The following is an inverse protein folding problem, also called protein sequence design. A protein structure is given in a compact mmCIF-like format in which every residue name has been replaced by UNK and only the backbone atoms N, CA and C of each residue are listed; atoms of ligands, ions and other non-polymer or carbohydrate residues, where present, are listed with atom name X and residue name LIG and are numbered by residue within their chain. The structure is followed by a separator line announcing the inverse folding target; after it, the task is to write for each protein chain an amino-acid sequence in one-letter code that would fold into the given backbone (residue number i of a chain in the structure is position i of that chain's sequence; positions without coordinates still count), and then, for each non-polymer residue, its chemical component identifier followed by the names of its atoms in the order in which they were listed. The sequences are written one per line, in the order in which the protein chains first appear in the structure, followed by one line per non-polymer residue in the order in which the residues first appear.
data_IF_021696576574
#
_entry.id   IF_021696576574
#
_cell.length_a   1.000
_cell.length_b   1.000
_cell.length_c   1.000
_cell.angle_alpha   90.00
_cell.angle_beta   90.00
_cell.angle_gamma   90.00
#
_symmetry.space_group_name_H-M   'P 1'
#
loop_
_entity.id
_entity.type
_entity.pdbx_description
1 polymer ?
#
# COMPACT_ATOMS: atom_id res chain seq x y z
N UNK A 1 13.27 22.06 -0.76
CA UNK A 1 12.36 21.25 -0.65
C UNK A 1 12.22 19.89 -0.64
N UNK A 2 11.84 18.74 0.52
CA UNK A 2 12.62 17.51 0.21
C UNK A 2 11.01 16.77 0.28
N UNK A 3 11.15 15.53 -0.67
CA UNK A 3 9.71 14.81 -0.23
C UNK A 3 10.46 13.05 0.45
N UNK A 4 10.40 12.68 1.73
CA UNK A 4 11.03 11.80 2.36
C UNK A 4 10.21 10.37 1.26
N UNK A 5 8.88 10.16 1.58
CA UNK A 5 7.95 9.62 1.44
C UNK A 5 6.82 9.79 0.28
N UNK A 6 6.41 9.24 -0.42
CA UNK A 6 5.02 9.71 -1.56
C UNK A 6 3.62 9.58 -0.64
N UNK A 7 2.80 10.73 -1.09
CA UNK A 7 1.81 10.37 -0.40
C UNK A 7 0.73 8.90 -0.66
N UNK A 8 0.83 7.91 -2.20
CA UNK A 8 1.07 6.97 -2.03
C UNK A 8 1.38 5.86 -0.93
N UNK A 9 2.50 5.63 -1.31
CA UNK A 9 3.24 4.93 0.38
C UNK A 9 2.48 5.22 1.63
N UNK A 10 2.15 6.87 1.75
CA UNK A 10 1.53 7.19 3.37
C UNK A 10 0.14 6.16 3.54
N UNK A 11 -0.45 6.79 2.07
CA UNK A 11 -1.99 6.37 2.50
C UNK A 11 -1.96 4.62 2.22
N UNK A 12 -1.07 3.88 1.64
CA UNK A 12 -0.47 2.34 1.60
C UNK A 12 0.04 2.01 2.68
N UNK A 13 0.38 2.73 3.39
CA UNK A 13 0.99 2.51 5.04
C UNK A 13 -0.27 2.69 6.14
N UNK A 14 -1.17 3.55 5.74
CA UNK A 14 -2.39 3.40 7.06
C UNK A 14 -3.46 2.08 6.69
N UNK A 15 -3.78 1.81 5.35
CA UNK A 15 -3.84 0.27 4.92
C UNK A 15 -3.39 -1.05 5.82
N UNK A 16 -2.34 -0.71 5.46
CA UNK A 16 -1.29 -2.26 6.00
C UNK A 16 -1.31 -2.07 6.80
N UNK A 17 -0.51 -1.09 7.65
CA UNK A 17 0.33 -1.12 9.09
C UNK A 17 -0.39 -1.88 10.34
N UNK A 18 -2.02 -1.86 10.48
CA UNK A 18 -2.37 -2.25 11.63
C UNK A 18 -2.70 -3.69 11.37
N UNK A 19 -2.77 -4.31 9.93
CA UNK A 19 -3.35 -5.95 9.04
C UNK A 19 -2.49 -6.75 10.18
N UNK A 20 -1.88 -7.58 10.35
CA UNK A 20 -1.34 -8.31 11.42
C UNK A 20 -1.34 -7.91 12.64
N UNK A 21 -1.91 -6.97 13.23
CA UNK A 21 -2.51 -6.45 14.88
C UNK A 21 -3.46 -7.27 14.65
N UNK A 22 -4.31 -6.28 13.73
CA UNK A 22 -5.98 -6.99 13.60
C UNK A 22 -6.33 -8.30 13.34
N UNK A 23 -5.65 -8.85 12.59
CA UNK A 23 -4.86 -10.33 12.55
C UNK A 23 -5.09 -11.15 13.69
N UNK A 24 -3.64 -10.75 14.21
CA UNK A 24 -3.37 -11.45 15.60
C UNK A 24 -4.87 -11.04 16.73
N UNK A 25 -5.27 -9.99 16.68
CA UNK A 25 -6.44 -9.71 18.11
C UNK A 25 -7.51 -10.14 17.18
N UNK A 26 -8.41 -10.36 16.13
CA UNK A 26 -8.95 -11.25 16.05
C UNK A 26 -8.75 -13.09 16.01
N UNK A 27 -7.39 -13.65 15.66
CA UNK A 27 -7.02 -15.04 16.22
C UNK A 27 -6.92 -15.29 17.49
N UNK A 28 -6.79 -14.16 18.57
CA UNK A 28 -6.48 -14.37 20.01
C UNK A 28 -8.23 -14.43 20.35
N UNK A 29 -9.25 -13.66 20.01
CA UNK A 29 -10.93 -13.82 19.96
C UNK A 29 -10.95 -14.92 19.81
N UNK A 30 -11.00 -15.64 18.42
CA UNK A 30 -11.30 -17.47 17.84
C UNK A 30 -11.04 -17.89 18.76
N UNK A 31 -9.67 -18.10 19.32
CA UNK A 31 -8.86 -18.85 20.09
C UNK A 31 -9.47 -18.87 21.51
N UNK A 32 -10.63 -18.05 21.97
CA UNK A 32 -11.28 -17.49 23.34
C UNK A 32 -12.57 -18.29 23.26
N UNK A 33 -12.94 -18.41 21.75
CA UNK A 33 -14.08 -18.96 21.54
C UNK A 33 -13.65 -20.34 21.34
N UNK A 34 -12.67 -20.67 20.71
CA UNK A 34 -12.65 -22.30 20.85
C UNK A 34 -12.55 -23.19 22.30
N UNK A 35 -11.49 -21.91 23.00
CA UNK A 35 -11.68 -22.67 24.65
C UNK A 35 -12.71 -22.07 25.20
N UNK A 36 -13.79 -22.12 25.20
CA UNK A 36 -15.11 -21.96 25.86
C UNK A 36 -15.02 -20.86 26.85
N UNK A 37 -13.88 -20.17 26.76
CA UNK A 37 -13.49 -19.11 27.90
C UNK A 37 -14.69 -17.37 26.87
N UNK A 38 -14.80 -17.47 25.42
CA UNK A 38 -15.47 -15.93 25.68
C UNK A 38 -16.73 -16.75 24.89
N UNK A 39 -17.81 -15.98 25.49
CA UNK A 39 -19.37 -16.24 24.58
C UNK A 39 -19.79 -15.14 24.14
N UNK A 40 -20.75 -15.34 23.77
CA UNK A 40 -22.06 -14.47 22.84
C UNK A 40 -22.19 -12.98 23.99
N UNK A 41 -21.38 -12.25 23.04
CA UNK A 41 -21.96 -10.72 24.08
C UNK A 41 -23.63 -10.66 23.95
N UNK A 42 -24.39 -10.56 25.30
CA UNK A 42 -25.80 -9.86 25.38
C UNK A 42 -26.38 -8.81 23.86
N UNK A 43 -25.37 -8.05 23.50
CA UNK A 43 -25.41 -6.81 22.85
C UNK A 43 -25.60 -7.44 21.26
N UNK A 44 -25.11 -8.42 21.09
CA UNK A 44 -25.53 -9.36 19.81
C UNK A 44 -26.71 -9.92 19.36
N UNK A 45 -27.80 -8.75 19.13
CA UNK A 45 -28.88 -9.54 18.46
C UNK A 45 -29.18 -10.40 17.43
N UNK A 46 -27.88 -11.31 17.08
CA UNK A 46 -27.98 -12.27 16.41
C UNK A 46 -27.90 -13.71 17.14
N UNK A 47 -28.58 -14.58 16.60
CA UNK A 47 -28.51 -16.13 17.20
C UNK A 47 -27.05 -16.65 16.60
N UNK A 48 -25.78 -16.86 17.53
CA UNK A 48 -25.14 -17.54 17.50
C UNK A 48 -24.96 -18.62 18.53
N UNK A 49 -25.17 -19.66 17.96
CA UNK A 49 -25.36 -21.35 18.86
C UNK A 49 -24.20 -22.53 18.42
N UNK A 50 -22.54 -22.35 18.13
CA UNK A 50 -22.28 -23.39 17.42
C UNK A 50 -22.07 -24.48 17.99
N UNK A 51 -22.95 -25.73 17.28
CA UNK A 51 -22.67 -27.13 18.10
C UNK A 51 -21.40 -27.44 18.19
N UNK A 52 -20.22 -26.87 17.10
CA UNK A 52 -18.63 -27.14 17.60
C UNK A 52 -18.15 -26.14 17.70
N UNK A 53 -17.24 -26.03 18.45
CA UNK A 53 -16.43 -24.85 18.60
C UNK A 53 -15.04 -24.87 18.33
N UNK A 54 -14.82 -26.08 18.17
CA UNK A 54 -13.25 -26.26 17.18
C UNK A 54 -13.35 -26.16 15.83
N UNK A 55 -14.25 -26.81 15.01
CA UNK A 55 -15.22 -26.65 13.49
C UNK A 55 -15.33 -25.09 13.36
N UNK A 56 -16.06 -24.49 14.53
CA UNK A 56 -16.04 -23.01 14.35
C UNK A 56 -14.94 -22.24 14.30
N UNK A 57 -13.99 -22.46 15.26
CA UNK A 57 -13.26 -21.44 15.12
C UNK A 57 -12.21 -21.81 14.25
N UNK A 58 -11.77 -23.60 13.57
CA UNK A 58 -11.19 -23.37 13.09
C UNK A 58 -11.58 -22.77 11.43
N UNK A 59 -12.59 -22.58 10.97
CA UNK A 59 -13.32 -22.05 10.36
C UNK A 59 -13.41 -20.52 9.97
N UNK A 60 -13.45 -19.86 11.16
CA UNK A 60 -13.14 -18.49 11.68
C UNK A 60 -11.55 -17.79 11.38
N UNK A 61 -10.80 -18.82 11.80
CA UNK A 61 -9.72 -18.30 11.77
C UNK A 61 -9.05 -18.71 10.30
N UNK A 62 -9.14 -19.32 9.36
CA UNK A 62 -9.34 -19.46 8.19
C UNK A 62 -9.81 -18.17 6.93
N UNK A 63 -11.16 -17.74 7.37
CA UNK A 63 -12.20 -16.71 7.12
C UNK A 63 -11.19 -15.19 7.70
N UNK A 64 -10.77 -15.24 8.64
CA UNK A 64 -9.55 -13.98 8.97
C UNK A 64 -8.45 -13.98 8.58
N UNK A 65 -7.73 -15.01 7.82
CA UNK A 65 -6.67 -15.24 7.27
C UNK A 65 -7.01 -14.75 6.12
N UNK A 66 -7.73 -15.16 5.24
CA UNK A 66 -8.63 -14.45 3.63
C UNK A 66 -8.67 -13.56 3.84
N UNK A 67 -8.92 -13.14 4.55
CA UNK A 67 -9.29 -11.32 4.69
C UNK A 67 -8.56 -10.15 5.03
N UNK A 68 -7.66 -10.47 5.97
CA UNK A 68 -6.27 -10.30 6.55
C UNK A 68 -5.20 -9.86 4.52
N UNK A 69 -5.30 -11.34 4.28
CA UNK A 69 -4.67 -11.79 2.66
C UNK A 69 -5.20 -10.76 1.67
N UNK A 70 -6.28 -10.76 1.29
CA UNK A 70 -7.06 -9.83 0.46
C UNK A 70 -6.94 -8.18 0.70
N UNK A 71 -6.88 -7.78 2.21
CA UNK A 71 -6.90 -6.66 2.67
C UNK A 71 -5.43 -5.83 1.89
N UNK A 72 -4.60 -6.65 2.21
CA UNK A 72 -3.04 -7.21 2.14
C UNK A 72 -2.77 -6.13 0.28
N UNK A 73 -3.29 -7.24 -0.14
CA UNK A 73 -3.43 -7.04 -1.43
C UNK A 73 -4.32 -5.23 -2.46
N UNK A 74 -5.09 -5.41 -1.61
CA UNK A 74 -5.61 -4.36 -2.18
C UNK A 74 -5.19 -2.78 -1.70
N UNK A 75 -4.25 -3.15 -0.25
CA UNK A 75 -3.37 -2.08 -0.02
C UNK A 75 -2.27 -1.64 -0.92
N UNK A 76 -1.84 -2.72 -1.67
CA UNK A 76 -0.32 -2.63 -2.36
C UNK A 76 -1.79 -2.17 -4.38
N UNK A 77 -2.81 -2.01 -4.35
CA UNK A 77 -3.46 -2.43 -5.21
C UNK A 77 -3.97 -0.51 -5.28
N UNK A 78 -4.12 -0.12 -3.85
CA UNK A 78 -4.13 1.11 -3.89
C UNK A 78 -3.04 2.15 -3.94
N UNK A 79 -1.93 1.53 -3.64
CA UNK A 79 -0.78 2.28 -3.93
C UNK A 79 -0.41 2.17 -5.13
N UNK A 80 -0.65 0.72 -6.06
CA UNK A 80 -0.07 1.37 -7.40
C UNK A 80 -0.93 2.17 -8.24
N UNK A 81 -2.65 2.49 -7.92
CA UNK A 81 -3.58 3.03 -8.50
C UNK A 81 -3.03 4.55 -8.04
N UNK A 82 -2.51 5.01 -6.76
CA UNK A 82 -2.58 6.21 -6.43
C UNK A 82 -1.42 6.66 -7.52
N UNK A 83 -0.38 6.22 -7.75
CA UNK A 83 0.99 6.27 -8.45
C UNK A 83 0.31 6.49 -9.90
N UNK A 84 -1.09 6.37 -10.20
CA UNK A 84 -1.70 6.10 -11.72
C UNK A 84 -1.71 7.79 -11.80
N UNK A 85 -2.05 8.72 -10.82
CA UNK A 85 -2.83 10.02 -10.84
C UNK A 85 -1.17 11.06 -11.44
N UNK A 86 -1.65 11.01 -12.87
CA UNK A 86 -0.22 11.88 -13.66
C UNK A 86 -0.39 13.37 -13.24
N UNK A 87 -1.58 13.69 -12.21
CA UNK A 87 -1.21 15.62 -12.40
C UNK A 87 -0.31 15.10 -10.90
N UNK A 88 -0.28 14.30 -10.27
CA UNK A 88 0.64 13.97 -9.04
C UNK A 88 2.20 13.45 -8.90
N UNK A 89 2.06 12.48 -10.11
CA UNK A 89 2.98 11.62 -10.41
C UNK A 89 3.42 11.44 -12.13
N UNK A 90 3.99 12.36 -11.99
CA UNK A 90 4.63 12.34 -13.50
C UNK A 90 6.00 11.72 -13.51
N UNK A 91 5.38 10.04 -14.11
CA UNK A 91 6.47 9.07 -14.50
C UNK A 91 7.00 8.76 -15.47
N UNK A 92 6.85 10.13 -16.59
CA UNK A 92 7.32 9.75 -18.06
C UNK A 92 8.80 9.89 -17.98
N UNK A 93 9.70 10.22 -16.96
CA UNK A 93 11.18 9.94 -16.89
C UNK A 93 11.63 8.97 -16.87
N UNK A 94 10.29 7.58 -16.31
CA UNK A 94 10.97 6.13 -16.23
C UNK A 94 10.18 5.57 -17.12
N UNK A 95 8.72 5.96 -17.41
CA UNK A 95 8.26 5.14 -18.98
C UNK A 95 6.96 5.81 -19.15
N UNK A 96 6.90 6.42 -20.53
CA UNK A 96 5.78 7.01 -20.81
C UNK A 96 4.24 6.60 -21.00
N UNK A 97 4.16 5.28 -20.86
CA UNK A 97 2.79 4.98 -20.64
C UNK A 97 2.78 4.46 -19.37
N UNK A 98 3.35 3.77 -18.29
CA UNK A 98 3.50 3.64 -17.17
C UNK A 98 2.29 3.99 -16.28
N UNK A 99 1.88 5.01 -16.37
CA UNK A 99 0.46 5.69 -15.57
C UNK A 99 -0.90 4.94 -16.03
N UNK A 100 -0.77 4.41 -17.86
CA UNK A 100 -2.05 4.26 -18.13
C UNK A 100 -1.82 3.12 -17.79
N UNK A 101 -0.89 1.92 -17.87
CA UNK A 101 -0.42 0.59 -17.37
C UNK A 101 -1.09 0.90 -15.76
N UNK A 102 -0.99 1.38 -14.98
CA UNK A 102 -1.31 1.52 -13.93
C UNK A 102 -2.64 2.08 -13.41
N UNK A 103 -3.76 2.11 -14.13
CA UNK A 103 -5.11 2.19 -14.63
C UNK A 103 -5.87 1.03 -14.71
N UNK A 104 -4.87 0.12 -15.05
CA UNK A 104 -5.42 -1.50 -14.92
C UNK A 104 -6.26 -2.11 -14.27
N UNK A 105 -7.08 -2.95 -14.28
CA UNK A 105 -8.00 -3.71 -13.16
C UNK A 105 -7.38 -4.78 -12.18
N UNK A 106 -6.54 -5.57 -12.69
CA UNK A 106 -5.64 -6.37 -12.21
C UNK A 106 -4.45 -6.09 -11.75
N UNK A 107 -4.40 -5.92 -10.24
CA UNK A 107 -3.07 -5.82 -9.11
C UNK A 107 -1.74 -6.34 -10.03
N UNK A 108 -1.97 -7.85 -10.60
CA UNK A 108 -0.90 -8.57 -11.30
C UNK A 108 -0.48 -7.65 -12.61
N UNK A 109 -1.24 -7.30 -13.59
CA UNK A 109 -0.80 -6.18 -14.34
C UNK A 109 0.38 -4.94 -13.68
N UNK A 110 -1.01 -3.94 -12.79
CA UNK A 110 -0.14 -3.16 -12.27
C UNK A 110 1.49 -3.39 -11.60
N UNK A 111 1.51 -4.68 -11.13
CA UNK A 111 2.64 -4.43 -10.55
C UNK A 111 4.01 -5.04 -11.12
N UNK A 112 3.35 -5.97 -12.39
CA UNK A 112 4.70 -6.19 -13.44
C UNK A 112 4.59 -5.10 -14.49
N UNK A 113 3.41 -4.21 -14.59
CA UNK A 113 4.18 -2.89 -15.17
C UNK A 113 4.94 -1.89 -14.94
N UNK A 114 4.72 -1.52 -13.81
CA UNK A 114 5.87 -1.02 -12.49
C UNK A 114 7.10 -1.45 -12.39
N UNK A 115 7.19 -2.83 -12.35
CA UNK A 115 8.22 -4.00 -11.94
C UNK A 115 9.58 -3.50 -13.28
N UNK A 116 8.50 -3.89 -14.60
CA UNK A 116 9.04 -3.58 -15.81
C UNK A 116 9.56 -2.26 -15.94
N UNK A 117 9.10 -1.54 -15.44
CA UNK A 117 9.29 0.25 -16.21
C UNK A 117 10.31 0.87 -15.07
N UNK A 118 10.49 0.05 -13.20
CA UNK A 118 11.40 0.62 -13.00
C UNK A 118 13.04 -0.34 -13.04
N UNK A 119 13.01 -1.63 -14.31
CA UNK A 119 13.77 -2.60 -13.86
C UNK A 119 13.66 -3.03 -12.58
N UNK A 120 12.74 -3.46 -11.94
CA UNK A 120 13.40 -3.60 -10.44
C UNK A 120 13.23 -4.85 -10.30
N UNK A 121 14.43 -5.96 -9.32
CA UNK A 121 15.22 -7.14 -9.57
C UNK A 121 14.18 -7.87 -9.21
N UNK A 122 14.22 -9.22 -9.14
CA UNK A 122 14.01 -10.13 -8.57
C UNK A 122 14.64 -10.65 -7.52
N UNK A 123 13.27 -10.00 -6.57
CA UNK A 123 13.89 -10.54 -4.80
C UNK A 123 12.28 -11.63 -4.56
N UNK A 124 12.95 -11.38 -2.73
CA UNK A 124 11.68 -12.47 -2.69
C UNK A 124 10.96 -11.66 -1.97
N UNK A 125 10.74 -10.63 -1.72
CA UNK A 125 9.54 -9.57 -1.84
C UNK A 125 8.94 -9.40 -2.55
N UNK A 126 9.36 -8.95 -4.16
CA UNK A 126 8.39 -9.82 -5.39
C UNK A 126 7.91 -10.98 -5.60
N UNK A 127 8.70 -12.12 -5.43
CA UNK A 127 8.65 -12.65 -5.08
C UNK A 127 6.82 -13.68 -5.10
N UNK A 128 7.27 -12.61 -2.86
CA UNK A 128 6.51 -13.22 -2.42
C UNK A 128 4.85 -12.72 -2.46
N UNK A 129 5.08 -11.02 -3.37
CA UNK A 129 3.97 -10.28 -3.54
C UNK A 129 3.07 -10.73 -4.69
N UNK A 130 3.63 -11.65 -5.98
CA UNK A 130 3.04 -11.99 -6.82
C UNK A 130 2.66 -13.85 -6.48
N UNK A 131 2.98 -13.92 -5.29
CA UNK A 131 2.83 -15.54 -4.71
C UNK A 131 0.89 -14.81 -4.02
N UNK A 132 1.29 -13.68 -3.33
CA UNK A 132 0.63 -13.41 -2.55
C UNK A 132 -0.78 -13.24 -3.66
N UNK A 133 -0.53 -12.25 -4.70
CA UNK A 133 -1.67 -11.96 -5.56
C UNK A 133 -2.54 -13.24 -6.05
N UNK A 134 -1.54 -14.17 -6.55
CA UNK A 134 -2.31 -15.71 -7.53
C UNK A 134 -2.79 -16.25 -5.75
N UNK A 135 -2.09 -16.52 -4.90
CA UNK A 135 -2.97 -16.77 -3.62
C UNK A 135 -4.64 -16.71 -3.22
N UNK A 136 -4.57 -15.14 -3.34
CA UNK A 136 -5.66 -14.39 -2.80
C UNK A 136 -6.61 -14.49 -3.88
N UNK A 137 -6.23 -14.70 -5.45
CA UNK A 137 -7.35 -14.85 -6.39
C UNK A 137 -7.92 -16.27 -6.50
N UNK A 138 -7.61 -16.90 -6.38
CA UNK A 138 -7.54 -18.81 -6.20
C UNK A 138 -8.60 -18.74 -4.95
N UNK A 139 -8.38 -17.89 -3.87
CA UNK A 139 -8.98 -18.01 -2.74
C UNK A 139 -10.33 -17.18 -2.82
N UNK A 140 -10.84 -16.08 -3.86
CA UNK A 140 -11.68 -15.71 -3.76
C UNK A 140 -12.79 -15.91 -5.00
N UNK A 141 -11.62 -16.18 -6.01
CA UNK A 141 -12.98 -16.56 -6.91
C UNK A 141 -12.63 -18.37 -7.23
N UNK A 142 -14.06 -18.87 -6.91
CA UNK A 142 -13.94 -20.02 -6.78
C UNK A 142 -13.43 -21.14 -8.17
N UNK A 143 -13.53 -20.88 -9.09
CA UNK A 143 -13.24 -21.21 -10.63
C UNK A 143 -11.64 -21.20 -10.90
N UNK A 144 -10.79 -20.01 -10.24
CA UNK A 144 -9.97 -19.49 -10.36
C UNK A 144 -8.56 -20.65 -9.77
N UNK A 145 -7.80 -21.06 -11.18
CA UNK A 145 -6.25 -22.23 -10.98
C UNK A 145 -5.23 -20.84 -11.33
N UNK A 146 -4.99 -20.44 -10.39
CA UNK A 146 -3.80 -19.31 -10.70
C UNK A 146 -2.39 -20.05 -10.63
N UNK A 147 -1.83 -19.98 -11.27
CA UNK A 147 -0.18 -20.42 -11.23
C UNK A 147 0.77 -19.29 -10.56
N UNK A 148 1.80 -19.75 -10.08
CA UNK A 148 2.87 -18.66 -9.68
C UNK A 148 4.11 -18.98 -10.58
N UNK A 149 4.84 -18.13 -11.57
CA UNK A 149 5.55 -18.10 -12.51
C UNK A 149 7.05 -18.89 -12.04
N UNK A 150 7.52 -19.78 -12.79
CA UNK A 150 8.82 -20.65 -12.22
C UNK A 150 9.76 -19.72 -11.98
N UNK A 151 10.00 -18.36 -12.18
CA UNK A 151 10.93 -17.84 -11.57
C UNK A 151 11.06 -17.31 -9.81
N UNK A 152 9.45 -17.04 -10.02
CA UNK A 152 8.98 -16.52 -8.22
C UNK A 152 9.24 -17.74 -7.77
N UNK A 153 8.72 -19.01 -7.97
CA UNK A 153 9.28 -20.13 -7.84
C UNK A 153 10.47 -20.65 -6.88
N UNK A 154 11.59 -20.58 -8.22
CA UNK A 154 12.79 -20.69 -8.14
C UNK A 154 13.17 -19.78 -6.50
N UNK A 155 12.70 -18.12 -6.89
CA UNK A 155 13.32 -17.24 -5.53
C UNK A 155 12.92 -17.79 -4.61
N UNK A 156 11.58 -18.00 -4.49
CA UNK A 156 11.02 -18.74 -2.58
C UNK A 156 11.82 -19.81 -2.53
N UNK A 157 12.17 -20.42 -3.56
CA UNK A 157 12.61 -22.19 -3.00
C UNK A 157 14.65 -21.51 -2.39
N UNK A 158 14.70 -20.96 -2.80
CA UNK A 158 16.44 -20.48 -2.72
C UNK A 158 16.43 -19.57 -1.39
N UNK A 159 15.46 -18.81 -1.57
CA UNK A 159 15.46 -17.67 -0.31
C UNK A 159 14.90 -17.99 1.00
N UNK A 160 13.88 -18.71 0.95
CA UNK A 160 12.94 -19.38 2.50
C UNK A 160 13.76 -20.44 2.59
N UNK A 161 14.99 -20.76 2.31
CA UNK A 161 15.41 -22.12 3.56
C UNK A 161 15.09 -22.17 4.91
N UNK A 162 14.18 -22.73 5.41
CA UNK A 162 14.07 -23.02 6.96
C UNK A 162 15.33 -23.59 7.31
N UNK A 163 16.28 -22.66 8.49
CA UNK A 163 17.16 -23.84 9.28
C UNK A 163 16.73 -23.09 10.69
N UNK A 164 16.89 -24.35 11.23
CA UNK A 164 16.69 -24.04 12.99
C UNK A 164 17.66 -23.03 13.89
N UNK A 165 18.69 -22.82 12.84
CA UNK A 165 20.42 -21.90 13.51
C UNK A 165 19.78 -20.34 12.69
N UNK A 166 19.47 -20.09 11.79
CA UNK A 166 19.51 -18.96 10.83
C UNK A 166 18.06 -18.42 10.70
N UNK A 167 16.92 -17.98 11.66
CA UNK A 167 15.31 -17.69 10.75
C UNK A 167 15.84 -16.92 9.69
N UNK A 168 14.94 -17.12 8.69
CA UNK A 168 15.09 -16.40 7.99
C UNK A 168 13.95 -14.71 8.26
N UNK A 169 14.26 -13.63 7.66
CA UNK A 169 13.34 -12.28 8.05
C UNK A 169 11.62 -12.49 7.91
N UNK A 170 11.12 -13.41 7.77
CA UNK A 170 9.64 -13.95 7.78
C UNK A 170 9.24 -14.63 8.62
N UNK A 171 9.54 -14.74 9.62
CA UNK A 171 9.58 -15.41 10.79
C UNK A 171 9.89 -17.09 10.41
N UNK A 172 10.86 -17.45 9.69
CA UNK A 172 11.35 -18.81 9.45
C UNK A 172 10.59 -19.81 8.89
N UNK A 173 9.62 -19.22 8.04
CA UNK A 173 8.76 -19.68 7.16
C UNK A 173 9.57 -20.77 5.95
N UNK A 174 9.17 -22.35 5.54
CA UNK A 174 9.88 -22.80 4.55
C UNK A 174 9.18 -22.35 3.38
N UNK A 175 9.82 -21.96 2.16
CA UNK A 175 9.41 -22.04 1.12
C UNK A 175 8.90 -23.00 0.08
N UNK A 176 9.38 -24.35 0.54
CA UNK A 176 8.77 -25.62 -0.27
C UNK A 176 7.59 -26.14 0.28
N UNK A 177 7.63 -25.58 1.75
CA UNK A 177 5.88 -25.65 2.35
C UNK A 177 5.13 -25.00 1.65
N UNK A 178 5.31 -23.55 1.66
CA UNK A 178 4.60 -22.62 1.45
C UNK A 178 3.98 -22.62 -0.05
N UNK A 179 4.84 -23.27 -0.96
CA UNK A 179 4.61 -23.21 -2.15
C UNK A 179 3.74 -24.40 -2.05
N UNK A 180 4.37 -25.57 -1.57
CA UNK A 180 2.80 -26.69 -1.46
C UNK A 180 1.88 -26.34 -1.16
N UNK A 181 1.65 -25.71 -0.04
CA UNK A 181 0.14 -25.43 0.45
C UNK A 181 -0.91 -24.34 -0.79
N UNK A 182 0.04 -23.57 -0.85
CA UNK A 182 -0.86 -23.30 -2.14
C UNK A 182 -1.18 -23.73 -3.89
N UNK A 183 0.24 -24.82 -4.33
CA UNK A 183 -0.03 -25.94 -4.81
C UNK A 183 -1.76 -26.94 -5.06
N UNK A 184 -1.76 -27.05 -3.24
CA UNK A 184 -2.65 -27.75 -3.13
C UNK A 184 -4.01 -27.18 -2.49
N UNK A 185 -3.83 -25.79 -3.21
CA UNK A 185 -5.19 -25.27 -3.32
C UNK A 185 -5.27 -25.14 -1.47
N UNK A 186 -4.57 -25.03 -0.31
CA UNK A 186 -4.54 -24.81 0.81
C UNK A 186 -5.26 -23.41 1.09
N UNK A 187 -5.57 -23.17 2.28
CA UNK A 187 -5.75 -21.37 3.09
C UNK A 187 -3.97 -21.50 3.57
N UNK A 188 -3.57 -20.12 3.40
CA UNK A 188 -2.71 -19.84 4.06
C UNK A 188 -2.26 -20.00 5.19
N UNK A 189 -1.79 -20.16 5.89
CA UNK A 189 -1.20 -20.23 7.49
C UNK A 189 -0.96 -18.92 7.60
N UNK A 190 -1.29 -18.63 9.24
CA UNK A 190 -0.75 -17.12 9.94
C UNK A 190 0.27 -16.41 9.72
N UNK A 191 1.47 -17.40 9.20
CA UNK A 191 3.07 -17.32 9.24
C UNK A 191 3.04 -17.16 7.66
N UNK A 192 2.39 -17.56 6.91
CA UNK A 192 2.47 -17.07 5.55
C UNK A 192 1.77 -15.54 5.25
N UNK A 193 0.66 -15.49 5.99
CA UNK A 193 0.19 -13.99 5.80
C UNK A 193 0.66 -12.53 6.20
N UNK A 194 1.73 -13.12 7.73
CA UNK A 194 2.50 -12.24 8.15
C UNK A 194 4.09 -11.86 7.00
N UNK A 195 3.99 -13.21 6.57
CA UNK A 195 5.15 -12.49 5.98
C UNK A 195 4.65 -11.82 4.08
N UNK A 196 3.54 -12.38 3.80
CA UNK A 196 3.16 -11.50 2.45
C UNK A 196 2.88 -9.78 2.13
N UNK A 197 2.44 -9.75 4.11
CA UNK A 197 1.96 -8.60 5.08
C UNK A 197 3.10 -7.76 4.49
N UNK A 198 4.24 -8.52 5.70
CA UNK A 198 5.93 -8.11 5.58
C UNK A 198 6.39 -7.66 4.27
N UNK A 199 6.24 -8.61 3.02
CA UNK A 199 6.94 -8.40 2.05
C UNK A 199 6.43 -7.58 0.66
N UNK A 200 4.66 -7.26 1.40
CA UNK A 200 4.21 -6.50 0.28
C UNK A 200 4.51 -4.44 1.24
N UNK A 201 5.05 -4.65 1.88
CA UNK A 201 5.16 -3.53 2.80
C UNK A 201 7.00 -3.20 2.81
N UNK A 202 7.81 -4.36 2.70
CA UNK A 202 8.99 -3.72 1.96
C UNK A 202 9.08 -3.47 0.56
N UNK A 203 8.42 -4.44 -0.56
CA UNK A 203 8.46 -4.27 -1.82
C UNK A 203 7.49 -2.31 -2.05
N UNK A 204 6.61 -2.26 -1.46
CA UNK A 204 6.41 -0.27 -1.86
C UNK A 204 7.10 0.10 -1.13
N UNK A 205 8.10 -0.29 -0.01
CA UNK A 205 9.12 0.69 0.02
C UNK A 205 9.96 0.77 -0.88
N UNK A 206 10.47 -0.31 -1.41
CA UNK A 206 11.52 -0.27 -2.74
C UNK A 206 11.10 0.56 -3.80
N UNK A 207 9.90 0.40 -4.49
CA UNK A 207 9.43 0.95 -5.78
C UNK A 207 9.55 2.29 -5.09
N UNK A 208 8.55 3.03 -3.81
CA UNK A 208 8.28 4.31 -3.34
C UNK A 208 10.34 5.20 -3.70
N UNK A 209 10.62 4.14 -3.19
CA UNK A 209 12.34 4.94 -3.23
C UNK A 209 12.86 5.06 -4.65
N UNK A 210 12.74 4.43 -5.78
CA UNK A 210 13.18 4.41 -6.64
C UNK A 210 11.92 5.18 -7.74
N UNK A 211 10.51 5.88 -6.64
CA UNK A 211 9.78 6.74 -7.73
C UNK A 211 10.07 8.07 -7.79
N UNK A 212 10.32 8.07 -6.12
CA UNK A 212 10.96 9.34 -5.52
C UNK A 212 11.81 9.89 -6.04
N UNK A 213 13.22 9.13 -6.73
CA UNK A 213 13.97 9.78 -7.65
C UNK A 213 14.32 9.58 -8.81
N UNK A 214 12.99 9.89 -9.20
CA UNK A 214 12.54 10.07 -10.65
C UNK A 214 11.73 11.60 -10.91
N UNK A 215 11.30 11.70 -9.82
CA UNK A 215 10.01 12.93 -9.59
C UNK A 215 10.93 13.96 -9.50
N UNK A 216 10.30 15.05 -10.42
CA UNK A 216 10.38 16.30 -10.11
C UNK A 216 9.71 16.78 -8.92
N UNK A 217 10.42 17.23 -7.58
CA UNK A 217 9.75 18.25 -6.46
C UNK A 217 8.65 18.96 -6.73
N UNK A 218 9.05 20.10 -7.69
CA UNK A 218 8.46 20.67 -7.82
C UNK A 218 6.85 20.19 -8.55
N UNK A 219 7.10 19.48 -9.66
CA UNK A 219 6.11 18.74 -10.64
C UNK A 219 5.05 18.42 -8.95
N UNK A 220 5.36 17.37 -8.42
CA UNK A 220 4.69 16.98 -7.72
C UNK A 220 4.03 17.32 -6.14
N UNK A 221 4.77 18.92 -5.95
CA UNK A 221 4.28 19.54 -5.23
C UNK A 221 3.06 20.24 -6.21
N UNK A 222 3.04 20.91 -7.02
CA UNK A 222 2.04 21.74 -7.64
C UNK A 222 0.98 20.20 -8.20
N UNK A 223 1.41 18.95 -8.15
CA UNK A 223 0.04 18.16 -8.76
C UNK A 223 -0.51 17.60 -6.88
N UNK A 224 0.03 17.60 -5.93
CA UNK A 224 -0.60 17.72 -4.69
C UNK A 224 -1.60 19.29 -4.13
N UNK A 225 -1.01 20.05 -4.47
CA UNK A 225 -1.83 21.46 -4.91
C UNK A 225 -3.17 21.32 -5.48
N UNK A 226 -3.11 20.64 -6.65
CA UNK A 226 -4.17 20.56 -7.48
C UNK A 226 -5.07 19.55 -7.45
N UNK A 227 -4.44 18.46 -6.83
CA UNK A 227 -5.68 17.16 -5.73
C UNK A 227 -6.13 17.89 -5.27
N UNK A 228 -5.30 19.01 -3.93
CA UNK A 228 -6.35 19.79 -2.86
C UNK A 228 -7.03 20.58 -3.27
N UNK A 229 -6.90 21.10 -4.66
CA UNK A 229 -8.29 21.84 -5.69
C UNK A 229 -8.90 21.46 -6.23
N UNK A 230 -8.96 19.95 -5.94
CA UNK A 230 -9.50 19.04 -6.70
C UNK A 230 -11.40 19.50 -6.93
N UNK A 231 -11.95 20.32 -5.41
CA UNK A 231 -13.41 20.43 -5.28
C UNK A 231 -13.65 22.00 -4.92
N UNK A 232 -14.52 22.43 -4.86
CA UNK A 232 -15.21 23.81 -5.03
C UNK A 232 -14.70 24.20 -3.81
N UNK A 233 -15.06 23.33 -1.98
CA UNK A 233 -14.42 24.07 -1.16
C UNK A 233 -12.68 23.78 -1.09
N UNK A 234 -12.32 22.59 -1.65
CA UNK A 234 -10.54 23.03 -2.06
C UNK A 234 -10.58 24.17 -2.19
N UNK A 235 -10.56 24.83 -3.42
CA UNK A 235 -10.38 25.69 -4.32
C UNK A 235 -10.21 26.87 -3.33
N UNK A 236 -11.74 26.91 -2.69
CA UNK A 236 -12.20 27.92 -1.87
C UNK A 236 -10.83 28.19 -0.38
N UNK A 237 -10.31 27.15 -0.49
CA UNK A 237 -9.62 27.05 0.74
C UNK A 237 -8.15 27.51 0.29
N UNK A 238 -7.95 27.12 -0.65
CA UNK A 238 -6.44 27.39 -1.15
C UNK A 238 -6.39 29.03 -1.58
N UNK A 239 -7.19 29.19 -2.23
CA UNK A 239 -7.87 30.46 -3.09
C UNK A 239 -7.19 31.67 -1.42
N UNK A 240 -8.20 31.30 -0.72
CA UNK A 240 -7.49 31.88 1.37
C UNK A 240 -6.63 32.41 1.28
N UNK A 241 -5.39 31.24 0.98
CA UNK A 241 -4.16 30.68 1.52
C UNK A 241 -3.55 32.21 0.31
N UNK A 242 -3.31 31.93 -0.57
CA UNK A 242 -2.88 33.02 -1.85
C UNK A 242 -3.45 34.62 -1.81
N UNK A 243 -4.53 34.38 -0.68
CA UNK A 243 -5.07 36.04 -0.72
C UNK A 243 -4.23 36.79 0.63
N UNK A 244 -3.48 36.09 1.26
CA UNK A 244 -2.75 36.64 2.41
C UNK A 244 -2.20 37.67 2.33
N UNK A 245 -2.24 39.11 2.66
CA UNK A 245 -1.25 39.83 1.76
C UNK A 245 0.40 40.05 2.58
N UNK A 246 0.35 39.74 3.63
CA UNK A 246 1.97 39.41 4.00
C UNK A 246 2.50 38.02 3.68
N UNK A 247 3.55 38.16 2.93
CA UNK A 247 4.31 37.50 2.16
C UNK A 247 4.86 36.05 3.29
N UNK A 248 5.09 37.06 4.76
CA UNK A 248 5.72 36.10 5.62
C UNK A 248 4.60 35.01 6.12
N UNK A 249 3.67 35.94 6.47
CA UNK A 249 2.75 34.38 7.05
C UNK A 249 1.76 33.82 5.83
N UNK A 250 2.31 33.87 4.77
CA UNK A 250 1.59 33.38 3.78
C UNK A 250 2.46 32.39 3.38
N UNK A 251 4.00 32.23 3.38
CA UNK A 251 5.27 31.22 3.58
C UNK A 251 4.42 30.58 4.39
N UNK A 252 4.51 31.01 5.57
CA UNK A 252 4.15 29.97 7.03
C UNK A 252 3.11 29.13 7.03
N UNK A 253 1.89 29.84 6.04
CA UNK A 253 0.71 28.67 5.95
C UNK A 253 0.80 28.16 4.60
N UNK A 254 1.69 28.52 3.51
CA UNK A 254 2.21 27.24 2.73
C UNK A 254 2.73 26.12 3.34
N UNK A 255 4.02 26.50 4.24
CA UNK A 255 4.62 25.57 4.92
C UNK A 255 3.76 24.26 5.52
N UNK A 256 2.89 25.09 6.12
CA UNK A 256 2.52 24.34 7.11
C UNK A 256 1.64 23.32 5.94
N UNK A 257 0.49 23.70 4.91
CA UNK A 257 0.21 23.08 4.24
C UNK A 257 0.79 21.94 3.40
N UNK A 258 2.08 22.43 2.91
CA UNK A 258 2.83 20.81 2.24
C UNK A 258 3.47 20.25 3.48
N UNK A 259 3.43 20.56 4.63
CA UNK A 259 4.30 19.70 6.04
C UNK A 259 3.23 18.61 5.99
N UNK A 260 2.13 19.28 5.75
CA UNK A 260 0.31 18.26 5.87
C UNK A 260 0.23 17.45 5.14
N UNK A 261 0.74 17.68 3.28
CA UNK A 261 0.73 16.70 2.44
C UNK A 261 2.15 15.97 2.47
N UNK A 262 3.14 16.08 3.14
CA UNK A 262 4.37 15.17 3.09
C UNK A 262 5.73 15.75 2.68
N UNK A 263 5.25 16.98 2.21
CA UNK A 263 6.53 17.46 1.77
C UNK A 263 7.49 18.40 2.81
N UNK A 264 8.59 18.52 2.95
CA UNK A 264 9.68 18.97 3.97
C UNK A 264 9.99 20.55 3.62
N UNK A 265 9.90 21.51 4.37
CA UNK A 265 10.59 22.73 3.52
C UNK A 265 12.15 22.68 4.47
N UNK A 266 12.92 22.47 4.03
CA UNK A 266 14.56 22.13 4.55
C UNK A 266 15.14 23.41 4.10
N UNK A 267 14.89 23.80 2.75
CA UNK A 267 15.42 25.29 2.86
C UNK A 267 14.36 26.28 2.41
N UNK A 268 14.55 27.90 3.39
CA UNK A 268 13.61 28.45 3.20
C UNK A 268 13.62 29.34 1.88
N UNK A 269 14.67 29.07 0.72
CA UNK A 269 15.44 29.77 0.58
C UNK A 269 15.01 28.89 -1.48
N UNK A 270 14.64 28.12 -1.22
CA UNK A 270 13.79 27.22 -2.07
C UNK A 270 13.54 28.09 -3.77
N UNK A 271 14.15 28.23 -4.79
CA UNK A 271 13.79 28.83 -5.77
C UNK A 271 12.28 28.76 -6.13
N UNK A 272 11.87 27.69 -5.84
CA UNK A 272 10.49 27.31 -6.67
C UNK A 272 9.54 27.17 -5.58
N UNK A 273 9.94 27.58 -4.04
CA UNK A 273 9.13 27.45 -3.08
C UNK A 273 9.16 29.05 -2.89
N UNK A 274 9.94 30.03 -3.07
CA UNK A 274 9.75 31.33 -3.21
C UNK A 274 8.72 31.79 -4.46
N UNK A 275 8.89 30.91 -5.64
CA UNK A 275 8.36 31.41 -6.51
C UNK A 275 6.65 31.20 -6.48
N UNK A 276 6.31 30.24 -6.11
CA UNK A 276 5.30 29.27 -5.06
C UNK A 276 4.27 30.59 -4.14
N UNK A 277 5.14 31.20 -2.94
CA UNK A 277 4.78 31.98 -2.31
C UNK A 277 4.58 33.49 -2.86
N UNK A 278 5.17 33.94 -4.25
CA UNK A 278 5.15 35.14 -4.66
C UNK A 278 3.89 35.40 -5.91
N UNK A 279 3.22 34.20 -6.44
CA UNK A 279 2.23 34.11 -6.87
C UNK A 279 0.69 35.70 -6.44
N UNK A 280 0.30 35.71 -7.64
CA UNK A 280 -1.37 36.40 -6.90
C UNK A 280 -2.07 35.66 -7.13
N UNK A 281 -3.46 35.43 -6.51
CA UNK A 281 -4.51 34.95 -5.95
C UNK A 281 -4.77 34.61 -7.57
N UNK A 282 -4.91 35.77 -8.94
CA UNK A 282 -4.97 35.63 -10.32
C UNK A 282 -3.89 34.13 -11.06
N UNK A 283 -2.49 34.72 -10.84
CA UNK A 283 -1.57 33.76 -11.04
C UNK A 283 -1.38 32.50 -10.63
N UNK A 284 -1.64 31.99 -9.32
CA UNK A 284 -2.05 31.21 -8.94
C UNK A 284 -3.72 30.22 -9.19
N UNK A 285 -4.59 30.66 -9.71
CA UNK A 285 -5.58 29.80 -10.51
C UNK A 285 -5.01 29.86 -11.61
N UNK A 286 -4.57 30.71 -12.66
CA UNK A 286 -4.19 30.50 -14.26
C UNK A 286 -3.32 28.80 -13.94
N UNK A 287 -2.23 29.32 -13.04
CA UNK A 287 -1.05 28.00 -13.04
C UNK A 287 -1.89 26.69 -12.59
N UNK A 288 -2.88 26.71 -11.76
CA UNK A 288 -3.52 25.35 -11.14
C UNK A 288 -4.80 24.53 -11.68
N UNK A 289 -5.01 26.47 -12.73
CA UNK A 289 -6.48 26.04 -13.28
C UNK A 289 -7.70 25.98 -12.24
N UNK A 290 -7.79 26.12 -11.39
CA UNK A 290 -8.75 26.43 -10.34
C UNK A 290 -9.46 27.39 -10.29
#
# INVERSE_FOLDING_TARGET
MKIKHTRARTEAKKLLGDTNHLLITLLVGVEGVRSGVVTKNPTFNVTWNPRDLESTSKRARRFARAAALSWSIDALDAYLGNLSIKSTYDLSGINAVINDQLTQRSVFRKLESISNAISLPLTIELALAHLAIQWRNNLVHYVAENELDVEFRKCIRTSLVATALEPNKFGNIDGNRLLLDFTNNGHPTFKAVAAFVQSINSLIETIDQIVLRSLSVSAYVDGLILSNGATPAGVARLTKLWAIPDLAQRAKSIVQLLSSLGVLMDDPHDPYFLTLCSLSVQDFRIRFKL
#
